data_IF_658928810037
#
_entry.id   IF_658928810037
#
_cell.length_a   1.000
_cell.length_b   1.000
_cell.length_c   1.000
_cell.angle_alpha   90.00
_cell.angle_beta   90.00
_cell.angle_gamma   90.00
#
_symmetry.space_group_name_H-M   'P 1'
#
loop_
_entity.id
_entity.type
_entity.pdbx_description
1 polymer ?
#
# COMPACT_ATOMS: atom_id res chain seq x y z
N UNK A 1 -32.39 -30.19 -6.29
CA UNK A 1 -32.30 -28.82 -5.71
C UNK A 1 -30.80 -28.59 -5.91
N UNK A 2 -30.42 -27.03 -6.59
CA UNK A 2 -29.42 -26.34 -6.94
C UNK A 2 -29.31 -25.45 -5.48
N UNK A 3 -28.49 -26.36 -5.26
CA UNK A 3 -28.10 -25.66 -3.91
C UNK A 3 -27.09 -24.25 -3.93
N UNK A 4 -28.17 -23.29 -3.55
CA UNK A 4 -27.42 -22.06 -3.97
C UNK A 4 -25.89 -21.51 -2.67
N UNK A 5 -25.57 -21.07 -3.41
CA UNK A 5 -23.69 -20.83 -2.70
C UNK A 5 -24.39 -20.01 -1.36
N UNK A 6 -23.28 -20.38 -0.16
CA UNK A 6 -23.24 -19.70 1.16
C UNK A 6 -22.33 -19.25 1.60
N UNK A 7 -22.26 -18.56 2.42
CA UNK A 7 -20.97 -17.66 3.86
C UNK A 7 -20.06 -19.02 4.09
N UNK A 8 -18.82 -18.60 3.73
CA UNK A 8 -18.08 -20.09 4.11
C UNK A 8 -17.82 -21.63 2.84
N UNK A 9 -18.67 -20.78 2.65
CA UNK A 9 -18.48 -22.19 1.27
C UNK A 9 -16.92 -22.38 0.16
N UNK A 10 -16.76 -23.26 0.00
CA UNK A 10 -15.10 -23.39 -0.15
C UNK A 10 -15.40 -24.39 -1.49
N UNK A 11 -14.93 -23.47 -2.62
CA UNK A 11 -14.71 -23.38 -4.19
C UNK A 11 -13.61 -23.69 -4.82
N UNK A 12 -13.63 -24.12 -5.99
CA UNK A 12 -12.25 -23.80 -7.23
C UNK A 12 -12.74 -22.84 -8.08
N UNK A 13 -11.68 -21.58 -7.86
CA UNK A 13 -12.05 -20.68 -8.86
C UNK A 13 -10.70 -20.10 -9.45
N UNK A 14 -11.02 -20.25 -11.06
CA UNK A 14 -10.36 -19.75 -11.54
C UNK A 14 -9.82 -18.17 -12.07
N UNK A 15 -9.02 -17.20 -12.27
CA UNK A 15 -9.03 -15.85 -11.93
C UNK A 15 -8.57 -15.33 -13.35
N UNK A 16 -9.65 -14.62 -13.99
CA UNK A 16 -9.60 -14.62 -14.98
C UNK A 16 -9.36 -12.93 -15.82
N UNK A 17 -9.40 -12.17 -14.78
CA UNK A 17 -9.56 -10.92 -14.67
C UNK A 17 -9.10 -10.35 -13.12
N UNK A 18 -8.80 -8.91 -13.31
CA UNK A 18 -8.08 -7.73 -12.15
C UNK A 18 -9.18 -7.08 -12.16
N UNK A 19 -9.68 -6.50 -10.95
CA UNK A 19 -10.45 -5.39 -10.76
C UNK A 19 -9.71 -4.24 -10.14
N UNK A 20 -10.26 -3.34 -10.28
CA UNK A 20 -9.47 -2.12 -10.08
C UNK A 20 -8.54 -1.79 -8.56
N UNK A 21 -8.99 -2.27 -7.71
CA UNK A 21 -8.36 -2.29 -6.42
C UNK A 21 -6.87 -3.56 -6.07
N UNK A 22 -6.96 -4.37 -7.61
CA UNK A 22 -5.84 -4.79 -7.82
C UNK A 22 -6.30 -6.82 -7.44
N UNK A 23 -7.58 -6.12 -7.00
CA UNK A 23 -8.05 -7.86 -6.54
C UNK A 23 -8.51 -8.96 -7.71
N UNK A 24 -8.08 -10.12 -7.38
CA UNK A 24 -8.41 -11.18 -8.24
C UNK A 24 -9.91 -10.69 -8.87
N UNK A 25 -10.41 -11.17 -10.26
CA UNK A 25 -11.95 -11.49 -9.79
C UNK A 25 -12.17 -12.87 -11.10
N UNK A 26 -13.09 -13.98 -10.41
CA UNK A 26 -13.22 -14.99 -11.35
C UNK A 26 -14.68 -14.91 -11.34
N UNK A 27 -15.18 -15.97 -12.13
CA UNK A 27 -16.65 -16.60 -12.27
C UNK A 27 -17.26 -17.84 -11.51
N UNK A 28 -17.70 -18.03 -10.47
CA UNK A 28 -18.43 -19.28 -10.02
C UNK A 28 -19.79 -19.24 -10.25
N UNK A 29 -20.32 -20.31 -10.70
CA UNK A 29 -22.08 -20.66 -10.51
C UNK A 29 -22.56 -19.36 -10.98
N UNK A 30 -22.63 -18.41 -12.44
CA UNK A 30 -22.96 -17.44 -12.49
C UNK A 30 -22.77 -16.63 -11.89
N UNK A 31 -22.12 -16.53 -10.52
CA UNK A 31 -21.47 -15.04 -9.79
C UNK A 31 -20.51 -14.71 -9.98
N UNK A 32 -19.96 -13.60 -9.87
CA UNK A 32 -18.53 -12.97 -9.76
C UNK A 32 -18.35 -12.83 -8.62
N UNK A 33 -17.09 -13.35 -8.57
CA UNK A 33 -15.59 -13.39 -7.07
C UNK A 33 -14.77 -12.22 -7.36
N UNK A 34 -14.35 -11.37 -6.22
CA UNK A 34 -13.66 -10.84 -5.84
C UNK A 34 -12.54 -11.25 -5.22
N UNK A 35 -11.78 -11.47 -4.86
CA UNK A 35 -10.53 -12.42 -4.36
C UNK A 35 -9.44 -11.28 -4.00
N UNK A 36 -8.99 -10.99 -3.01
CA UNK A 36 -8.09 -10.66 -2.47
C UNK A 36 -7.04 -11.45 -2.41
N UNK A 37 -5.43 -10.59 -2.95
CA UNK A 37 -4.31 -11.72 -3.08
C UNK A 37 -4.35 -12.51 -4.18
N UNK A 38 -5.47 -13.07 -5.14
CA UNK A 38 -5.54 -13.72 -5.76
C UNK A 38 -5.27 -12.85 -7.11
N UNK A 39 -4.24 -13.72 -8.22
CA UNK A 39 -4.13 -12.82 -9.59
C UNK A 39 -4.52 -13.73 -10.86
N UNK A 40 -4.67 -12.56 -11.87
CA UNK A 40 -5.12 -13.15 -13.18
C UNK A 40 -3.86 -14.16 -13.32
N UNK A 41 -4.52 -15.79 -14.06
CA UNK A 41 -3.86 -16.88 -14.02
C UNK A 41 -3.90 -18.12 -12.90
N UNK A 42 -4.08 -17.33 -11.80
CA UNK A 42 -4.14 -18.36 -10.45
C UNK A 42 -5.54 -19.06 -10.57
N UNK A 43 -5.24 -20.32 -10.11
CA UNK A 43 -6.54 -21.31 -9.61
C UNK A 43 -6.29 -21.53 -8.67
N UNK A 44 -7.24 -21.44 -7.49
CA UNK A 44 -7.32 -21.31 -6.34
C UNK A 44 -8.39 -22.16 -6.18
N UNK A 45 -7.90 -22.59 -4.80
CA UNK A 45 -9.37 -23.22 -3.48
C UNK A 45 -9.77 -21.38 -2.99
N UNK A 46 -11.59 -21.23 -2.88
CA UNK A 46 -11.77 -19.79 -2.33
C UNK A 46 -12.39 -20.38 -1.60
N UNK A 47 -12.96 -18.87 -0.78
CA UNK A 47 -13.67 -19.20 0.71
C UNK A 47 -14.94 -18.01 0.43
N UNK A 48 -15.87 -18.19 0.06
CA UNK A 48 -16.81 -16.83 0.01
C UNK A 48 -16.94 -16.52 1.75
N UNK A 49 -16.84 -15.14 1.42
CA UNK A 49 -16.46 -14.31 2.72
C UNK A 49 -17.55 -13.37 2.76
N UNK A 50 -18.49 -13.16 1.90
CA UNK A 50 -19.55 -12.02 1.63
C UNK A 50 -20.29 -12.20 0.07
N UNK A 51 -21.61 -12.48 0.67
CA UNK A 51 -22.63 -13.25 -1.14
C UNK A 51 -23.55 -11.89 -1.11
N UNK A 52 -23.68 -11.03 -2.23
CA UNK A 52 -24.26 -10.00 -2.87
C UNK A 52 -25.75 -10.81 -4.15
N UNK A 53 -26.63 -10.35 -4.24
CA UNK A 53 -27.46 -11.13 -5.43
C UNK A 53 -26.87 -11.53 -6.70
N UNK A 54 -25.54 -10.57 -7.12
CA UNK A 54 -24.68 -11.24 -8.28
C UNK A 54 -23.75 -11.11 -7.91
N UNK A 55 -22.88 -10.82 -7.33
CA UNK A 55 -21.26 -10.80 -6.96
C UNK A 55 -21.09 -11.16 -5.63
N UNK A 56 -19.77 -11.84 -5.16
CA UNK A 56 -19.38 -12.28 -4.06
C UNK A 56 -17.80 -11.59 -3.77
N UNK A 57 -17.47 -11.78 -2.65
CA UNK A 57 -16.20 -11.88 -2.14
C UNK A 57 -15.62 -13.04 -1.53
N UNK A 58 -14.53 -13.33 -1.67
CA UNK A 58 -13.83 -14.50 -1.32
C UNK A 58 -12.47 -14.14 -0.68
N UNK A 59 -11.65 -15.18 -0.08
CA UNK A 59 -10.37 -15.45 0.05
C UNK A 59 -9.76 -16.33 -0.47
N UNK A 60 -8.33 -16.38 -0.82
CA UNK A 60 -8.04 -17.74 -0.78
C UNK A 60 -7.44 -18.35 0.40
N UNK A 61 -7.79 -19.61 0.06
CA UNK A 61 -7.55 -20.59 1.16
C UNK A 61 -6.05 -21.52 0.41
N UNK A 62 -6.06 -21.83 -0.23
CA UNK A 62 -4.91 -22.15 -1.53
C UNK A 62 -4.54 -21.90 -2.74
N UNK A 63 -3.62 -21.64 -3.55
CA UNK A 63 -3.18 -21.18 -4.44
C UNK A 63 -2.34 -23.12 -4.88
N UNK A 64 -3.36 -23.59 -6.07
CA UNK A 64 -3.20 -24.89 -6.30
C UNK A 64 -2.70 -24.42 -8.07
N UNK A 65 -2.54 -23.88 -8.70
CA UNK A 65 -1.92 -23.60 -9.93
C UNK A 65 -1.78 -22.36 -9.67
N UNK A 66 -0.39 -21.52 -9.50
CA UNK A 66 0.06 -20.25 -9.18
C UNK A 66 -0.10 -20.00 -11.24
N UNK A 67 -0.16 -18.32 -11.47
CA UNK A 67 -0.40 -17.75 -12.39
C UNK A 67 1.35 -18.15 -12.97
N UNK A 68 1.37 -17.75 -14.25
CA UNK A 68 2.47 -17.84 -14.45
C UNK A 68 3.48 -16.69 -14.33
N UNK A 69 2.34 -15.14 -14.07
CA UNK A 69 2.57 -14.19 -13.79
C UNK A 69 3.46 -13.88 -12.40
N UNK A 70 3.19 -14.54 -11.58
CA UNK A 70 3.25 -14.46 -10.65
C UNK A 70 5.21 -14.00 -10.07
N UNK A 71 5.46 -13.26 -9.46
CA UNK A 71 6.75 -13.20 -8.85
C UNK A 71 6.89 -13.32 -7.51
N UNK A 72 7.85 -13.50 -6.67
CA UNK A 72 8.16 -13.15 -5.29
C UNK A 72 8.13 -11.63 -5.42
N UNK A 73 7.38 -11.12 -4.51
CA UNK A 73 7.46 -9.61 -4.21
C UNK A 73 8.66 -9.47 -3.13
N UNK A 74 9.23 -8.41 -3.28
CA UNK A 74 10.80 -7.93 -2.59
C UNK A 74 10.31 -7.63 -1.29
N UNK A 75 9.08 -6.89 -0.79
CA UNK A 75 8.77 -6.27 0.39
C UNK A 75 7.61 -7.83 1.29
N UNK A 76 8.21 -8.46 2.01
CA UNK A 76 7.64 -9.35 2.99
C UNK A 76 6.46 -8.86 3.86
N UNK A 77 6.75 -7.62 3.94
CA UNK A 77 5.27 -6.68 4.51
C UNK A 77 4.10 -6.85 3.00
N UNK A 78 4.10 -7.00 2.01
CA UNK A 78 2.62 -6.92 0.79
C UNK A 78 1.51 -7.38 0.98
N UNK A 79 1.38 -8.07 1.75
CA UNK A 79 0.00 -9.13 2.36
C UNK A 79 -0.44 -8.05 3.82
N UNK A 80 0.55 -7.56 4.05
CA UNK A 80 -0.45 -6.96 5.57
C UNK A 80 -0.12 -5.10 5.32
N UNK A 81 0.77 -5.03 4.90
CA UNK A 81 0.63 -3.11 4.15
C UNK A 81 -0.24 -3.09 3.66
N UNK A 82 -1.06 -2.11 3.79
CA UNK A 82 -2.07 -1.48 2.40
C UNK A 82 -1.73 -0.83 1.58
N UNK A 83 -0.38 -0.07 1.22
CA UNK A 83 0.50 0.42 0.16
C UNK A 83 0.65 0.06 -1.07
N UNK A 84 0.68 -1.26 -1.05
CA UNK A 84 1.08 -2.21 -2.44
C UNK A 84 -0.08 -3.37 -2.87
N UNK A 85 -0.54 -3.67 -3.67
CA UNK A 85 -1.55 -4.48 -3.68
C UNK A 85 -1.26 -5.52 -4.89
N UNK A 86 -0.46 -5.49 -5.72
CA UNK A 86 0.04 -6.14 -7.40
C UNK A 86 1.30 -6.35 -7.35
N UNK A 87 2.11 -6.02 -6.21
CA UNK A 87 3.45 -6.22 -6.31
C UNK A 87 4.11 -7.90 -6.27
N UNK A 88 2.94 -8.87 -6.20
CA UNK A 88 3.36 -10.37 -6.73
C UNK A 88 2.85 -10.79 -8.14
N UNK A 89 2.45 -9.26 -8.89
CA UNK A 89 2.50 -9.72 -9.84
C UNK A 89 3.56 -8.93 -11.25
N UNK A 90 4.17 -9.69 -12.23
CA UNK A 90 5.29 -9.50 -12.87
C UNK A 90 5.32 -7.94 -13.25
N UNK A 91 6.54 -7.12 -13.59
CA UNK A 91 6.37 -6.00 -13.74
C UNK A 91 5.74 -5.57 -14.94
N UNK A 92 5.87 -6.44 -15.98
CA UNK A 92 5.34 -6.17 -17.76
C UNK A 92 4.00 -6.10 -17.13
N UNK A 93 3.53 -7.45 -16.59
CA UNK A 93 2.02 -7.87 -16.41
C UNK A 93 1.29 -6.64 -15.40
N UNK A 94 1.98 -6.14 -15.09
CA UNK A 94 1.57 -4.26 -14.09
C UNK A 94 1.32 -3.50 -14.90
N UNK A 95 1.99 -3.46 -16.12
CA UNK A 95 2.31 -2.31 -17.24
C UNK A 95 0.58 -2.70 -17.91
N UNK A 96 0.43 -3.96 -18.36
CA UNK A 96 -0.26 -4.31 -18.93
C UNK A 96 -2.09 -4.08 -18.04
N UNK A 97 -1.79 -4.54 -16.70
CA UNK A 97 -3.28 -4.69 -15.79
C UNK A 97 -3.81 -2.90 -16.20
N UNK A 98 -2.55 -2.00 -15.67
CA UNK A 98 -2.45 -0.52 -15.88
C UNK A 98 -3.12 0.10 -16.97
N UNK A 99 -2.55 -0.50 -18.30
CA UNK A 99 -3.02 0.10 -19.57
C UNK A 99 -4.54 -0.48 -19.79
N UNK A 100 -5.11 -1.68 -19.07
CA UNK A 100 -6.26 -1.99 -19.89
C UNK A 100 -7.45 -1.52 -18.77
N UNK A 101 -6.89 -0.80 -17.35
CA UNK A 101 -7.66 -0.47 -16.76
C UNK A 101 -8.14 1.15 -17.63
N UNK A 102 -6.89 1.85 -17.83
CA UNK A 102 -7.13 3.17 -18.43
C UNK A 102 -8.15 2.80 -19.97
N UNK A 103 -7.94 1.90 -20.63
CA UNK A 103 -8.55 1.36 -21.84
C UNK A 103 -10.33 1.28 -21.63
N UNK A 104 -10.52 0.35 -20.63
CA UNK A 104 -11.68 -0.01 -20.28
C UNK A 104 -12.45 1.29 -19.98
N UNK A 105 -11.60 2.13 -18.99
CA UNK A 105 -12.86 3.10 -18.31
C UNK A 105 -13.26 4.21 -19.56
N UNK A 106 -11.49 4.69 -20.65
CA UNK A 106 -12.70 5.30 -21.57
C UNK A 106 -13.52 4.97 -22.78
N UNK A 107 -12.88 3.20 -22.56
CA UNK A 107 -14.72 2.71 -23.54
C UNK A 107 -16.08 2.71 -22.87
N UNK A 108 -15.70 2.68 -21.31
CA UNK A 108 -17.05 1.77 -20.39
C UNK A 108 -17.94 3.41 -20.19
N UNK A 109 -16.31 4.30 -19.42
CA UNK A 109 -17.09 5.45 -18.93
C UNK A 109 -17.31 6.75 -19.98
N UNK A 110 -15.70 7.04 -20.58
CA UNK A 110 -15.65 8.16 -21.27
C UNK A 110 -16.50 7.78 -22.70
N UNK A 111 -16.84 6.79 -23.41
CA UNK A 111 -17.93 6.06 -24.48
C UNK A 111 -16.88 6.16 -25.86
N UNK A 112 -14.97 6.33 -25.55
CA UNK A 112 -14.66 6.30 -26.73
C UNK A 112 -14.80 4.34 -27.52
N UNK A 113 -14.43 4.40 -28.63
CA UNK A 113 -14.77 3.13 -29.57
C UNK A 113 -13.35 2.21 -29.57
N UNK A 114 -13.35 1.12 -29.64
CA UNK A 114 -12.52 -0.12 -29.38
C UNK A 114 -11.10 0.98 -30.43
N UNK A 115 -11.99 1.27 -32.09
CA UNK A 115 -11.07 1.66 -33.21
C UNK A 115 -10.17 3.03 -32.41
N UNK A 116 -11.02 3.75 -31.94
CA UNK A 116 -10.59 5.23 -31.58
C UNK A 116 -8.97 4.93 -30.11
N UNK A 117 -9.42 4.24 -29.81
CA UNK A 117 -8.09 4.08 -28.66
C UNK A 117 -7.33 3.31 -29.35
N UNK A 118 -7.42 2.13 -30.30
CA UNK A 118 -6.47 1.84 -31.10
C UNK A 118 -5.55 2.49 -31.85
N UNK A 119 -5.99 3.68 -32.56
CA UNK A 119 -5.18 4.32 -33.29
C UNK A 119 -4.61 5.55 -32.19
N UNK A 120 -4.66 5.98 -30.84
CA UNK A 120 -4.58 7.07 -30.10
C UNK A 120 -3.83 6.29 -28.80
N UNK A 121 -3.73 5.40 -27.66
CA UNK A 121 -3.23 4.94 -26.81
C UNK A 121 -1.91 4.50 -27.67
N UNK A 122 -1.06 5.39 -26.98
CA UNK A 122 0.16 4.45 -27.20
C UNK A 122 0.29 3.30 -25.49
N UNK A 123 1.48 2.53 -25.56
CA UNK A 123 1.90 1.40 -25.02
C UNK A 123 2.59 2.16 -23.48
N UNK A 124 2.24 1.64 -22.61
CA UNK A 124 2.51 2.56 -21.30
C UNK A 124 4.14 2.77 -21.31
N UNK A 125 4.47 3.84 -20.61
CA UNK A 125 5.97 3.85 -20.48
C UNK A 125 6.55 3.26 -18.41
N UNK A 126 6.99 2.16 -19.04
CA UNK A 126 7.53 1.54 -17.90
C UNK A 126 8.60 2.57 -16.91
N UNK A 127 8.77 2.74 -15.96
CA UNK A 127 9.78 2.64 -15.26
C UNK A 127 11.26 1.54 -15.43
N UNK A 128 12.39 2.54 -15.29
CA UNK A 128 13.55 1.33 -15.48
C UNK A 128 13.79 0.78 -14.29
N UNK A 129 13.13 1.45 -13.07
CA UNK A 129 13.35 0.59 -11.60
C UNK A 129 11.63 0.91 -11.36
N UNK A 130 11.09 -0.14 -11.15
CA UNK A 130 9.81 0.47 -10.15
C UNK A 130 9.78 0.21 -9.25
N UNK A 131 10.90 0.33 -8.50
CA UNK A 131 11.48 0.52 -7.02
C UNK A 131 12.17 1.43 -6.54
N UNK A 132 12.04 1.83 -5.32
CA UNK A 132 12.48 3.47 -4.93
C UNK A 132 12.73 4.33 -5.74
N UNK A 133 11.15 5.11 -6.06
CA UNK A 133 10.89 5.79 -6.98
C UNK A 133 10.00 6.69 -6.23
N UNK A 134 9.67 6.47 -5.24
CA UNK A 134 8.86 7.38 -4.38
C UNK A 134 9.21 8.22 -3.62
N UNK A 135 9.31 9.22 -3.97
CA UNK A 135 9.75 10.76 -3.45
C UNK A 135 9.18 11.57 -2.28
N UNK A 136 8.17 11.34 -1.74
CA UNK A 136 7.78 11.74 -0.75
C UNK A 136 6.99 10.51 -0.17
N UNK A 137 6.79 10.27 1.11
CA UNK A 137 6.23 9.33 2.11
C UNK A 137 5.58 9.88 3.06
N UNK A 138 4.51 9.54 3.82
CA UNK A 138 4.09 10.05 5.44
C UNK A 138 3.95 8.54 6.07
N UNK A 139 4.61 8.85 6.72
CA UNK A 139 4.51 7.76 8.20
C UNK A 139 3.61 7.78 9.58
N UNK A 140 2.65 7.36 9.86
CA UNK A 140 1.95 7.30 10.93
C UNK A 140 3.19 6.41 11.92
N UNK A 141 3.17 7.59 13.13
CA UNK A 141 4.03 7.09 13.97
C UNK A 141 2.81 6.59 15.38
N UNK A 142 3.38 5.30 16.38
CA UNK A 142 2.61 4.90 17.23
C UNK A 142 3.19 3.90 17.87
N UNK A 143 2.24 2.86 18.73
CA UNK A 143 2.83 1.73 19.41
C UNK A 143 2.81 0.81 18.63
N UNK A 144 3.83 -0.35 18.96
CA UNK A 144 3.54 -1.85 18.78
C UNK A 144 3.01 -2.18 20.15
N UNK A 145 2.65 -3.74 20.21
CA UNK A 145 2.02 -4.35 21.53
C UNK A 145 2.88 -4.23 22.36
N UNK A 146 4.03 -4.21 22.21
CA UNK A 146 4.99 -4.33 23.42
C UNK A 146 5.48 -3.09 23.92
N UNK A 147 4.96 -1.96 23.48
CA UNK A 147 4.59 -0.42 23.71
C UNK A 147 6.04 0.30 23.20
N UNK A 148 6.67 -0.04 22.36
CA UNK A 148 7.95 0.45 21.24
C UNK A 148 7.31 0.89 20.56
N UNK A 149 7.70 2.92 20.31
CA UNK A 149 7.81 3.89 19.31
C UNK A 149 8.20 3.06 17.91
N UNK A 150 6.58 2.99 16.79
CA UNK A 150 6.70 2.45 15.94
C UNK A 150 6.24 3.30 14.40
N UNK A 151 7.12 3.25 13.23
CA UNK A 151 6.98 4.05 12.08
C UNK A 151 6.48 3.02 11.07
N UNK A 152 5.22 3.57 10.44
CA UNK A 152 5.30 2.53 9.36
C UNK A 152 4.18 2.68 8.28
N UNK A 153 3.14 1.76 7.79
CA UNK A 153 1.95 2.16 6.65
C UNK A 153 0.77 1.44 7.32
N UNK A 154 -0.34 1.83 7.24
CA UNK A 154 -1.77 1.67 8.22
C UNK A 154 -1.58 0.15 7.06
N UNK A 155 -2.04 -0.72 7.75
CA UNK A 155 -2.86 -1.80 7.28
C UNK A 155 -3.94 -1.74 6.60
N UNK A 156 -4.34 -2.88 5.57
CA UNK A 156 -5.23 -2.46 4.87
C UNK A 156 -6.91 -2.33 5.41
N UNK A 157 -7.81 -1.01 4.85
CA UNK A 157 -8.83 -0.49 5.43
C UNK A 157 -8.95 -0.68 7.54
N UNK A 158 -7.58 -0.36 8.02
CA UNK A 158 -7.54 0.03 9.08
C UNK A 158 -6.94 1.26 9.82
N UNK A 159 -6.75 1.38 11.08
CA UNK A 159 -5.57 1.87 11.75
C UNK A 159 -4.78 2.04 12.15
N UNK A 160 -4.62 0.59 11.96
CA UNK A 160 -3.09 -0.34 12.70
C UNK A 160 -2.04 -0.03 12.18
N UNK A 161 -0.72 0.33 12.31
CA UNK A 161 0.46 0.47 12.17
C UNK A 161 1.04 -0.55 11.50
N UNK A 162 0.88 -1.39 10.92
CA UNK A 162 2.38 -2.28 10.39
C UNK A 162 3.52 -1.50 10.24
N UNK A 163 4.40 -1.79 11.52
CA UNK A 163 5.64 -2.03 11.07
C UNK A 163 6.62 -1.52 10.26
N UNK A 164 7.83 -0.92 9.27
CA UNK A 164 8.08 -0.67 7.99
C UNK A 164 9.57 -0.04 8.51
N UNK A 165 10.81 -0.75 8.38
CA UNK A 165 11.97 -0.33 8.68
C UNK A 165 12.64 0.05 7.14
N UNK A 166 12.07 -0.63 6.24
CA UNK A 166 12.60 -0.03 4.84
C UNK A 166 11.56 -0.22 3.39
N UNK A 167 10.58 0.65 3.16
CA UNK A 167 9.95 0.32 2.07
C UNK A 167 10.44 0.28 0.82
N UNK A 168 10.53 -0.66 0.67
CA UNK A 168 11.22 -0.66 -1.13
C UNK A 168 10.64 0.56 -2.41
N UNK A 169 9.71 0.94 -1.98
CA UNK A 169 8.83 1.87 -2.58
C UNK A 169 9.93 3.14 -3.23
N UNK A 170 9.96 3.39 -1.23
CA UNK A 170 10.75 4.99 -0.96
C UNK A 170 12.15 4.80 -0.95
N UNK A 171 12.57 6.30 -0.79
CA UNK A 171 13.89 6.16 -0.64
C UNK A 171 15.13 6.08 0.41
N UNK A 172 16.09 5.55 0.27
CA UNK A 172 16.78 4.65 1.39
C UNK A 172 16.60 5.46 2.52
N UNK A 173 17.23 6.33 2.12
CA UNK A 173 17.43 7.83 3.52
C UNK A 173 16.08 7.35 4.18
N UNK A 174 14.90 7.57 4.02
CA UNK A 174 13.81 7.14 5.08
C UNK A 174 14.05 6.44 6.28
N UNK A 175 14.21 5.29 5.92
CA UNK A 175 14.77 4.58 7.16
C UNK A 175 15.49 5.37 8.31
N UNK A 176 16.97 5.93 7.87
CA UNK A 176 17.78 6.44 8.88
C UNK A 176 17.18 7.71 9.29
N UNK A 177 16.11 8.87 8.84
CA UNK A 177 15.72 9.39 9.33
C UNK A 177 14.78 8.96 10.09
N UNK A 178 13.62 7.68 10.02
CA UNK A 178 13.02 7.88 11.00
C UNK A 178 13.33 6.96 12.43
N UNK A 179 14.43 5.89 12.15
CA UNK A 179 15.64 5.81 13.41
C UNK A 179 15.57 6.64 14.24
N UNK A 180 16.10 8.07 13.89
CA UNK A 180 16.95 9.14 14.42
C UNK A 180 15.41 9.72 15.03
N UNK A 181 14.28 10.02 14.22
CA UNK A 181 12.95 10.84 14.79
C UNK A 181 12.75 9.72 16.04
N UNK A 182 12.65 7.77 15.81
CA UNK A 182 12.27 7.39 17.02
C UNK A 182 13.10 7.26 18.24
N UNK A 183 14.32 7.34 18.05
CA UNK A 183 15.16 8.01 19.38
C UNK A 183 15.24 9.26 19.78
N UNK A 184 15.34 10.44 19.04
CA UNK A 184 14.91 11.47 19.85
C UNK A 184 13.24 11.50 20.73
N UNK A 185 12.13 10.35 20.26
CA UNK A 185 11.34 10.81 21.10
C UNK A 185 11.14 9.79 22.58
N UNK A 186 11.98 8.78 22.04
CA UNK A 186 12.19 7.85 23.35
C UNK A 186 13.32 8.88 24.73
N UNK A 187 13.94 9.30 24.13
CA UNK A 187 14.83 10.16 24.76
C UNK A 187 14.65 11.21 25.55
N UNK A 188 13.44 12.17 24.48
CA UNK A 188 13.15 13.52 24.95
C UNK A 188 11.55 13.11 25.65
N UNK A 189 11.35 11.74 25.95
CA UNK A 189 9.92 11.27 26.06
C UNK A 189 8.53 11.81 25.65
N UNK A 190 8.62 11.68 24.46
CA UNK A 190 8.09 12.09 23.31
C UNK A 190 7.02 10.95 22.55
N UNK A 191 5.52 11.05 23.17
CA UNK A 191 4.44 10.40 22.95
C UNK A 191 4.10 10.13 21.66
N UNK A 192 4.22 9.02 20.86
CA UNK A 192 2.79 8.96 19.61
C UNK A 192 1.65 9.87 19.55
N UNK A 193 0.73 10.23 18.84
CA UNK A 193 -0.74 10.38 18.83
C UNK A 193 -1.29 9.37 19.02
N UNK A 194 -2.40 9.26 19.92
CA UNK A 194 -3.29 8.03 19.90
C UNK A 194 -4.39 9.05 19.96
N UNK A 195 -5.18 8.89 18.56
CA UNK A 195 -6.48 8.58 17.63
C UNK A 195 -7.38 8.41 18.90
N UNK A 196 -7.27 7.86 19.88
CA UNK A 196 -8.82 7.16 20.79
C UNK A 196 -8.67 8.21 21.61
N UNK A 197 -7.69 8.56 22.54
CA UNK A 197 -7.37 9.42 23.51
C UNK A 197 -7.59 10.59 22.72
N UNK A 198 -6.91 11.24 22.05
CA UNK A 198 -6.30 12.65 21.44
C UNK A 198 -5.16 13.14 22.15
N UNK A 199 -4.32 12.32 22.69
CA UNK A 199 -2.44 12.52 23.16
C UNK A 199 -1.77 12.10 22.34
N UNK A 200 -0.86 12.67 23.39
CA UNK A 200 0.59 12.52 22.53
C UNK A 200 0.42 13.82 21.53
N UNK A 201 1.98 13.95 20.61
CA UNK A 201 2.78 14.42 20.35
C UNK A 201 2.58 14.64 18.72
N UNK A 202 3.55 13.12 18.44
CA UNK A 202 3.64 13.16 17.18
C UNK A 202 2.87 12.15 16.23
N UNK A 203 1.94 12.33 15.53
CA UNK A 203 1.16 11.80 14.88
C UNK A 203 1.67 11.11 13.47
N UNK A 204 2.57 11.87 12.69
CA UNK A 204 3.13 11.17 11.47
C UNK A 204 4.30 12.06 10.99
N UNK A 205 5.23 11.69 10.28
CA UNK A 205 6.53 11.90 9.54
C UNK A 205 6.66 12.19 8.01
N UNK A 206 6.39 13.27 7.52
CA UNK A 206 6.49 13.37 6.27
C UNK A 206 7.46 13.81 5.64
N UNK A 207 8.54 12.67 4.71
CA UNK A 207 9.57 12.76 4.40
C UNK A 207 9.19 13.64 2.86
N UNK A 208 10.07 13.82 2.07
CA UNK A 208 10.80 14.42 1.01
C UNK A 208 12.00 14.08 0.40
N UNK A 209 11.95 13.59 -0.77
CA UNK A 209 13.17 13.55 -1.45
C UNK A 209 13.48 13.98 -2.53
N UNK A 210 14.37 15.26 -3.32
CA UNK A 210 14.72 15.55 -4.55
C UNK A 210 15.74 14.99 -5.77
N UNK A 211 15.05 13.78 -6.10
CA UNK A 211 16.55 13.54 -7.06
C UNK A 211 17.20 13.83 -7.45
N UNK A 212 16.45 15.18 -8.03
CA UNK A 212 17.89 16.17 -8.72
C UNK A 212 18.26 16.85 -7.60
N UNK A 213 17.71 17.81 -6.85
CA UNK A 213 18.63 18.60 -5.98
C UNK A 213 19.41 17.39 -4.89
N UNK A 214 18.88 16.51 -4.55
CA UNK A 214 19.43 15.48 -3.56
C UNK A 214 19.10 16.34 -2.13
N UNK A 215 18.55 17.35 -2.28
CA UNK A 215 18.15 17.77 -0.19
C UNK A 215 16.83 16.70 0.16
N UNK A 216 16.50 16.80 1.03
CA UNK A 216 15.79 16.06 2.10
C UNK A 216 15.02 16.93 2.75
N UNK A 217 13.23 17.32 2.76
CA UNK A 217 12.65 18.01 3.49
C UNK A 217 11.60 16.81 4.56
N UNK A 218 11.97 16.75 6.19
CA UNK A 218 10.97 16.16 6.82
C UNK A 218 9.92 17.10 7.62
N UNK A 219 8.89 16.64 7.54
CA UNK A 219 8.13 17.30 8.53
C UNK A 219 7.25 16.66 9.35
N UNK A 220 7.39 16.83 10.52
CA UNK A 220 6.63 16.48 11.91
C UNK A 220 5.48 17.04 11.35
N UNK A 221 4.24 16.23 11.87
CA UNK A 221 2.72 16.50 11.82
C UNK A 221 2.80 16.04 13.22
N UNK A 222 2.67 17.71 13.81
CA UNK A 222 2.27 17.30 15.73
C UNK A 222 0.54 17.53 15.78
N UNK A 223 0.31 17.29 17.20
CA UNK A 223 -0.64 17.40 18.00
C UNK A 223 -0.80 18.64 18.62
N UNK A 224 -1.47 19.55 18.62
CA UNK A 224 -1.57 20.96 19.34
C UNK A 224 -0.84 21.82 18.56
N UNK A 225 -1.09 23.16 18.99
CA UNK A 225 -0.64 24.67 18.43
C UNK A 225 0.10 24.99 19.74
N UNK A 226 0.36 24.92 20.81
CA UNK A 226 1.03 25.11 22.03
C UNK A 226 2.50 25.61 21.25
N UNK A 227 2.83 26.51 21.64
CA UNK A 227 4.42 27.11 21.96
C UNK A 227 4.82 26.46 22.61
N UNK A 228 4.69 25.01 23.85
CA UNK A 228 5.86 24.13 24.75
C UNK A 228 5.76 23.23 23.59
N UNK A 229 4.62 22.53 22.50
CA UNK A 229 4.26 21.68 21.52
C UNK A 229 5.42 21.89 20.56
N UNK A 230 5.76 23.03 19.78
CA UNK A 230 6.69 23.42 19.27
C UNK A 230 8.19 23.68 19.37
N UNK A 231 8.13 24.29 20.81
CA UNK A 231 9.16 23.93 21.23
C UNK A 231 9.96 22.51 21.46
N UNK A 232 9.07 21.18 22.15
CA UNK A 232 9.63 19.97 21.92
C UNK A 232 9.87 19.50 20.66
N UNK A 233 9.22 20.27 19.88
CA UNK A 233 9.38 19.57 18.20
C UNK A 233 10.60 20.26 17.45
N UNK A 234 10.70 21.30 18.13
CA UNK A 234 11.73 22.05 17.48
C UNK A 234 13.31 21.47 17.63
N UNK A 235 13.46 20.13 18.86
CA UNK A 235 15.17 20.00 19.09
C UNK A 235 15.08 18.72 17.92
N UNK A 236 14.22 17.91 17.31
CA UNK A 236 14.15 17.37 16.29
C UNK A 236 14.95 17.78 15.41
N UNK A 237 14.79 19.21 14.90
CA UNK A 237 15.27 19.73 13.54
C UNK A 237 16.66 19.75 13.69
N UNK A 238 17.57 20.08 14.88
CA UNK A 238 19.09 20.09 15.17
C UNK A 238 19.49 18.98 15.20
N UNK A 239 19.00 17.76 15.55
CA UNK A 239 19.33 16.30 15.60
C UNK A 239 19.34 15.76 14.11
N UNK A 240 18.33 16.06 13.44
CA UNK A 240 18.41 15.42 12.10
C UNK A 240 19.51 16.73 11.30
N UNK A 241 19.84 18.22 11.50
CA UNK A 241 20.73 18.59 11.08
C UNK A 241 22.32 18.43 11.34
N UNK A 242 22.30 17.99 12.41
CA UNK A 242 23.42 17.33 13.33
C UNK A 242 23.89 15.78 12.20
N UNK A 243 23.41 15.11 12.18
CA UNK A 243 23.66 13.54 11.22
C UNK A 243 23.43 13.74 10.12
N UNK A 244 23.56 15.52 9.14
CA UNK A 244 24.39 15.53 7.98
C UNK A 244 22.98 14.86 6.77
N UNK A 245 21.79 14.73 7.28
CA UNK A 245 20.49 14.09 6.79
C UNK A 245 19.66 15.44 5.81
N UNK A 246 19.80 16.32 6.49
CA UNK A 246 19.15 17.84 6.34
C UNK A 246 19.98 19.34 6.08
N UNK A 247 19.93 19.94 4.89
CA UNK A 247 20.40 21.11 4.69
C UNK A 247 19.30 22.34 5.07
N UNK A 248 19.66 22.78 6.08
CA UNK A 248 18.21 24.10 6.46
C UNK A 248 18.43 25.20 5.26
#
# INVERSE_FOLDING_TARGET
>A
EEKSMKKNDIFELEITDMGTDGEGIGHYDGMTFFVKDALIGDVITARATKLKKNYGYARVEEIKTPSTFRVEPQCELHKRCGGCQIQALSYEKQLEFKNNKVRNNLMRIGGFSEAELDSKMQPPVGADNPYRYRNKAQFPVGYDRDGNIVTGFYASRSHNIIPVEDCRLGVPQNKEILDIIKEWMNECGITPYDENTHKGLVRHVLIRYGFTSKQIMVCLVINGDSLEAKRRAGNAADILCESCLLYT
#
